data_IF_074440336431
#
_entry.id   IF_074440336431
#
_cell.length_a   1.000
_cell.length_b   1.000
_cell.length_c   1.000
_cell.angle_alpha   90.00
_cell.angle_beta   90.00
_cell.angle_gamma   90.00
#
_symmetry.space_group_name_H-M   'P 1'
#
loop_
_entity.id
_entity.type
_entity.pdbx_description
1 polymer ?
#
# COMPACT_ATOMS: atom_id res chain seq x y z
N UNK A 1 20.89 -28.61 0.78
CA UNK A 1 20.52 -27.64 1.69
C UNK A 1 18.88 -27.44 1.45
N UNK A 2 18.61 -26.72 2.18
CA UNK A 2 17.13 -26.57 2.09
C UNK A 2 16.47 -24.99 1.92
N UNK A 3 15.92 -24.55 0.68
CA UNK A 3 15.86 -23.71 0.63
C UNK A 3 14.30 -22.70 1.29
N UNK A 4 14.01 -21.71 0.97
CA UNK A 4 13.28 -21.07 1.80
C UNK A 4 12.59 -20.35 0.70
N UNK A 5 10.53 -19.51 0.61
CA UNK A 5 9.98 -18.94 -0.06
C UNK A 5 10.33 -17.57 0.45
N UNK A 6 10.64 -16.93 -0.71
CA UNK A 6 10.39 -15.23 0.06
C UNK A 6 9.13 -14.92 0.24
N UNK A 7 9.57 -13.75 1.12
CA UNK A 7 8.37 -13.26 1.81
C UNK A 7 7.95 -11.99 1.44
N UNK A 8 8.96 -11.26 0.90
CA UNK A 8 9.18 -10.15 0.21
C UNK A 8 10.23 -10.14 -1.20
N UNK A 9 9.15 -9.64 -2.41
CA UNK A 9 10.86 -9.43 -3.32
C UNK A 9 11.76 -8.17 -3.12
N UNK A 10 11.42 -7.40 -2.19
CA UNK A 10 11.87 -6.13 -2.16
C UNK A 10 13.57 -6.28 -1.72
N UNK A 11 14.15 -6.85 -1.11
CA UNK A 11 15.02 -7.04 -1.27
C UNK A 11 16.41 -7.08 -2.66
N UNK A 12 15.88 -8.01 -3.59
CA UNK A 12 15.87 -8.35 -4.98
C UNK A 12 15.72 -7.51 -5.70
N UNK A 13 15.04 -6.66 -5.64
CA UNK A 13 14.34 -5.33 -6.19
C UNK A 13 15.58 -4.22 -6.12
N UNK A 14 15.84 -3.93 -4.57
CA UNK A 14 16.87 -3.63 -3.95
C UNK A 14 18.31 -3.22 -4.81
N UNK A 15 18.49 -5.04 -4.67
CA UNK A 15 20.09 -5.47 -5.81
C UNK A 15 19.42 -4.78 -6.58
N UNK A 16 18.48 -4.86 -7.81
CA UNK A 16 18.50 -4.33 -9.17
C UNK A 16 18.43 -3.09 -9.29
N UNK A 17 18.03 -2.22 -8.17
CA UNK A 17 18.69 -0.56 -7.88
C UNK A 17 20.24 -0.53 -8.09
N UNK A 18 20.75 -1.29 -7.46
CA UNK A 18 22.39 -1.05 -6.89
C UNK A 18 22.80 -1.02 -8.12
N UNK A 19 22.67 -2.54 -9.02
CA UNK A 19 23.14 -2.89 -10.52
C UNK A 19 21.99 -1.71 -11.62
N UNK A 20 22.05 -0.71 -11.08
CA UNK A 20 21.67 0.57 -12.44
C UNK A 20 20.52 0.70 -12.88
N UNK A 21 19.41 -0.54 -12.66
CA UNK A 21 17.97 -0.42 -12.91
C UNK A 21 17.41 0.80 -12.22
N UNK A 22 17.48 1.86 -12.46
CA UNK A 22 16.39 2.89 -11.95
C UNK A 22 15.06 2.58 -11.72
N UNK A 23 14.52 2.06 -12.37
CA UNK A 23 13.32 1.73 -11.77
C UNK A 23 12.53 0.22 -12.44
N UNK A 24 12.44 -0.40 -11.35
CA UNK A 24 11.64 -1.96 -11.60
C UNK A 24 10.28 -1.95 -11.03
N UNK A 25 9.87 -2.94 -11.21
CA UNK A 25 8.99 -3.68 -10.93
C UNK A 25 8.48 -4.98 -11.05
N UNK A 26 7.68 -5.84 -10.36
CA UNK A 26 7.25 -7.09 -10.57
C UNK A 26 5.89 -7.31 -10.02
N UNK A 27 5.23 -8.05 -10.83
CA UNK A 27 4.30 -8.78 -10.45
C UNK A 27 4.31 -10.06 -10.48
N UNK A 28 4.79 -10.92 -9.27
CA UNK A 28 4.58 -12.20 -8.88
C UNK A 28 3.73 -12.67 -7.82
N UNK A 29 4.51 -14.18 -7.27
CA UNK A 29 3.46 -14.82 -6.17
C UNK A 29 4.05 -14.19 -4.77
N UNK A 30 3.78 -13.56 -3.85
CA UNK A 30 4.35 -12.93 -2.47
C UNK A 30 3.90 -14.35 -1.51
N UNK A 31 4.70 -14.51 -0.39
CA UNK A 31 4.07 -15.95 0.18
C UNK A 31 3.98 -15.26 1.93
N UNK A 32 3.14 -15.48 2.61
CA UNK A 32 3.24 -15.50 4.14
C UNK A 32 3.37 -16.35 5.01
N UNK A 33 3.77 -16.01 6.06
CA UNK A 33 4.44 -17.84 6.98
C UNK A 33 3.69 -17.19 7.77
N UNK A 34 3.02 -16.41 8.33
CA UNK A 34 2.60 -15.66 9.98
C UNK A 34 0.98 -16.28 9.98
N UNK A 35 0.79 -17.39 10.91
CA UNK A 35 -0.74 -18.03 11.16
C UNK A 35 -1.46 -16.51 11.62
N UNK A 36 -2.01 -16.21 10.48
CA UNK A 36 -2.85 -15.15 10.59
C UNK A 36 -4.45 -15.71 9.42
N UNK A 37 -5.60 -16.35 10.11
CA UNK A 37 -6.37 -16.32 9.89
C UNK A 37 -7.61 -15.57 9.76
N UNK A 38 -7.92 -14.45 8.96
CA UNK A 38 -8.95 -13.57 8.92
C UNK A 38 -9.23 -13.66 7.58
N UNK A 39 -10.44 -13.05 6.89
CA UNK A 39 -10.82 -12.86 5.83
C UNK A 39 -10.44 -11.59 5.14
N UNK A 40 -9.00 -10.95 5.27
CA UNK A 40 -8.14 -10.48 4.70
C UNK A 40 -7.08 -11.41 4.79
N UNK A 41 -6.21 -12.29 5.05
CA UNK A 41 -5.15 -12.36 4.88
C UNK A 41 -5.01 -13.97 4.15
N UNK A 42 -4.15 -14.17 3.69
CA UNK A 42 -3.64 -15.14 2.42
C UNK A 42 -2.47 -15.45 2.72
N UNK A 43 -1.97 -16.62 2.89
CA UNK A 43 -0.71 -17.29 2.89
C UNK A 43 -0.09 -17.41 1.50
N UNK A 44 -0.82 -16.82 0.41
CA UNK A 44 0.25 -16.45 -1.28
C UNK A 44 -0.84 -15.81 -1.81
N UNK A 45 -0.22 -14.90 -2.29
CA UNK A 45 -1.29 -13.90 -3.15
C UNK A 45 -0.17 -13.30 -4.58
N UNK A 46 -0.37 -12.80 -5.12
CA UNK A 46 0.25 -11.98 -6.34
C UNK A 46 0.40 -10.76 -6.12
N UNK A 47 1.45 -10.28 -5.62
CA UNK A 47 2.30 -8.77 -5.15
C UNK A 47 2.01 -7.87 -6.70
N UNK A 48 2.40 -6.81 -6.15
CA UNK A 48 2.84 -5.81 -7.24
C UNK A 48 3.54 -5.06 -6.70
N UNK A 49 4.58 -4.77 -7.14
CA UNK A 49 5.88 -4.38 -6.16
C UNK A 49 6.52 -3.71 -7.47
N UNK A 50 7.11 -2.20 -6.71
CA UNK A 50 7.93 -0.89 -7.20
C UNK A 50 8.80 -0.71 -6.24
N UNK A 51 10.66 -0.97 -7.24
CA UNK A 51 10.87 0.01 -6.84
C UNK A 51 11.86 0.85 -7.27
N UNK A 52 12.32 2.68 -6.74
CA UNK A 52 12.83 3.70 -7.68
C UNK A 52 13.99 4.29 -7.69
N UNK A 53 14.88 4.69 -7.82
CA UNK A 53 15.70 5.42 -7.63
C UNK A 53 15.05 7.23 -7.40
N UNK A 54 15.38 7.66 -6.63
CA UNK A 54 15.13 9.17 -6.43
C UNK A 54 16.03 10.44 -6.59
N UNK A 55 16.02 11.54 -6.67
CA UNK A 55 17.43 12.14 -6.70
C UNK A 55 17.38 13.17 -5.52
N UNK A 56 16.32 13.82 -5.07
CA UNK A 56 16.05 14.61 -3.95
C UNK A 56 15.63 14.66 -2.95
N UNK A 57 14.64 14.08 -3.23
CA UNK A 57 13.59 13.93 -2.43
C UNK A 57 12.95 12.17 -2.23
N UNK A 58 12.49 11.49 -1.68
CA UNK A 58 11.50 10.31 -1.95
C UNK A 58 10.06 10.59 -2.08
N UNK A 59 9.59 12.12 -1.51
CA UNK A 59 8.31 12.53 -2.58
C UNK A 59 8.22 11.98 -3.81
N UNK A 60 9.07 11.97 -4.65
CA UNK A 60 9.13 12.00 -6.16
C UNK A 60 8.63 10.45 -6.18
N UNK A 61 8.68 9.24 -5.41
CA UNK A 61 8.31 8.19 -5.07
C UNK A 61 7.13 8.15 -5.04
N UNK A 62 6.72 9.20 -3.74
CA UNK A 62 5.44 9.04 -3.44
C UNK A 62 4.74 9.52 -4.71
N UNK A 63 5.07 10.73 -5.60
CA UNK A 63 4.10 11.15 -6.60
C UNK A 63 3.92 9.98 -7.52
N UNK A 64 4.77 9.30 -7.66
CA UNK A 64 4.84 8.10 -9.07
C UNK A 64 4.05 7.27 -8.65
N UNK A 65 3.82 6.72 -7.58
CA UNK A 65 2.62 6.04 -6.39
C UNK A 65 1.49 6.22 -6.63
N UNK A 66 1.25 7.79 -6.24
CA UNK A 66 -0.28 8.32 -6.69
C UNK A 66 -0.64 8.61 -8.06
N UNK A 67 0.15 8.55 -8.88
CA UNK A 67 -0.04 8.84 -10.61
C UNK A 67 -0.30 7.80 -11.10
N UNK A 68 0.08 6.63 -10.35
CA UNK A 68 -0.78 5.07 -10.64
C UNK A 68 -1.82 4.70 -10.31
N UNK A 69 -2.10 5.09 -9.10
CA UNK A 69 -3.64 4.46 -8.55
C UNK A 69 -4.50 5.52 -9.06
N UNK A 70 -3.99 6.72 -9.46
CA UNK A 70 -5.23 7.66 -10.27
C UNK A 70 -5.41 7.22 -11.44
N UNK A 71 -4.32 6.89 -12.20
CA UNK A 71 -4.33 5.72 -13.58
C UNK A 71 -5.19 4.38 -12.98
N UNK A 72 -4.96 3.87 -12.68
CA UNK A 72 -5.83 2.84 -12.27
C UNK A 72 -7.16 2.84 -12.05
N UNK A 73 -7.34 3.78 -10.88
CA UNK A 73 -8.98 4.08 -10.63
C UNK A 73 -9.85 4.41 -11.95
N UNK A 74 -8.98 5.92 -13.03
CA UNK A 74 -9.77 6.07 -13.80
C UNK A 74 -9.90 5.17 -15.13
N UNK A 75 -8.77 4.53 -15.42
CA UNK A 75 -8.64 3.39 -16.13
C UNK A 75 -9.79 2.43 -15.83
N UNK A 76 -10.26 2.35 -14.27
CA UNK A 76 -11.21 1.11 -14.29
C UNK A 76 -13.20 1.78 -14.50
N UNK A 77 -12.61 3.24 -14.04
CA UNK A 77 -14.06 3.71 -14.30
C UNK A 77 -14.48 4.38 -15.95
N UNK A 78 -13.75 4.22 -17.20
CA UNK A 78 -13.36 4.42 -18.38
C UNK A 78 -13.43 3.19 -19.17
N UNK A 79 -13.23 2.39 -18.52
CA UNK A 79 -13.21 1.07 -19.31
C UNK A 79 -14.14 -0.12 -19.11
N UNK A 80 -14.04 -0.35 -17.51
CA UNK A 80 -14.63 -1.26 -16.77
C UNK A 80 -16.10 -1.31 -16.07
N UNK A 81 -16.87 -0.66 -17.27
CA UNK A 81 -18.27 -0.12 -16.45
C UNK A 81 -19.46 -1.16 -16.27
N UNK A 82 -19.12 -2.39 -17.40
CA UNK A 82 -20.23 -3.10 -17.34
C UNK A 82 -19.52 -4.08 -16.24
N UNK A 83 -18.14 -4.47 -16.13
CA UNK A 83 -17.82 -5.41 -15.22
C UNK A 83 -17.85 -4.63 -13.47
N UNK A 84 -17.82 -3.70 -13.29
CA UNK A 84 -18.11 -2.89 -12.03
C UNK A 84 -19.86 -3.03 -11.71
N UNK A 85 -20.34 -3.13 -12.44
CA UNK A 85 -21.75 -3.03 -12.72
C UNK A 85 -22.46 -4.10 -12.48
N UNK A 86 -21.76 -5.22 -12.60
CA UNK A 86 -22.18 -6.53 -12.82
C UNK A 86 -21.98 -7.07 -10.80
N UNK A 87 -20.86 -6.75 -10.97
CA UNK A 87 -20.21 -6.91 -9.31
C UNK A 87 -21.21 -6.10 -8.21
N UNK A 88 -21.33 -5.55 -8.78
CA UNK A 88 -22.43 -4.22 -7.74
C UNK A 88 -23.81 -4.79 -7.59
N UNK A 89 -24.16 -5.02 -8.86
CA UNK A 89 -26.08 -6.13 -8.41
C UNK A 89 -25.55 -7.37 -7.71
N UNK A 90 -24.69 -8.11 -7.31
CA UNK A 90 -23.90 -8.98 -6.18
C UNK A 90 -24.00 -8.26 -5.03
N UNK A 91 -23.16 -7.30 -4.74
CA UNK A 91 -22.27 -6.65 -3.87
C UNK A 91 -22.59 -5.31 -3.83
N UNK A 92 -23.21 -5.30 -3.64
CA UNK A 92 -24.01 -3.09 -3.21
C UNK A 92 -22.36 -2.80 -2.93
N UNK A 93 -22.33 -1.80 -3.53
CA UNK A 93 -21.15 -0.81 -3.30
C UNK A 93 -21.39 1.08 -3.54
N UNK A 94 -20.59 1.56 -3.16
CA UNK A 94 -20.70 2.98 -3.52
C UNK A 94 -19.40 3.50 -4.24
N UNK A 95 -19.39 4.34 -5.85
CA UNK A 95 -18.84 4.74 -6.70
C UNK A 95 -17.23 5.09 -5.48
N UNK A 96 -16.06 5.02 -6.33
CA UNK A 96 -15.15 4.81 -5.80
C UNK A 96 -14.87 6.70 -6.07
N UNK A 97 -14.51 7.44 -4.56
CA UNK A 97 -14.45 8.56 -4.54
C UNK A 97 -12.59 8.46 -4.30
N UNK A 98 -12.20 9.41 -4.99
CA UNK A 98 -10.65 10.12 -5.15
C UNK A 98 -10.92 11.85 -5.64
N UNK A 99 -9.44 12.11 -4.92
CA UNK A 99 -8.85 13.73 -5.42
C UNK A 99 -7.85 13.55 -5.84
N UNK A 100 -7.34 15.21 -6.62
CA UNK A 100 -6.38 15.29 -7.22
C UNK A 100 -6.09 16.99 -6.81
N UNK A 101 -4.43 17.02 -5.88
CA UNK A 101 -3.88 15.91 -5.55
C UNK A 101 -4.41 14.64 -4.26
N UNK A 102 -3.58 14.01 -4.20
CA UNK A 102 -4.74 12.91 -3.31
C UNK A 102 -4.20 13.06 -2.21
N UNK A 103 -4.70 12.54 -0.94
CA UNK A 103 -5.13 12.75 0.56
C UNK A 103 -3.41 12.51 1.27
N UNK A 104 -2.62 13.31 1.50
CA UNK A 104 -1.54 13.57 2.23
C UNK A 104 -1.70 13.56 3.38
N UNK A 105 -1.38 13.07 4.45
CA UNK A 105 -1.17 13.63 5.76
C UNK A 105 0.09 12.49 6.69
N UNK A 106 0.59 13.08 7.68
CA UNK A 106 1.71 12.69 8.45
C UNK A 106 0.64 12.14 9.33
N UNK A 107 1.92 10.56 10.13
CA UNK A 107 0.81 10.28 11.13
C UNK A 107 0.33 10.90 12.46
N UNK A 108 1.41 12.36 12.45
CA UNK A 108 0.96 12.82 13.63
C UNK A 108 -0.38 13.12 13.58
N UNK A 109 -0.22 13.84 11.98
CA UNK A 109 -2.00 14.61 11.90
C UNK A 109 -2.97 13.65 11.79
N UNK A 110 -2.94 12.47 11.06
CA UNK A 110 -3.80 11.17 11.45
C UNK A 110 -4.25 10.57 12.85
N UNK A 111 -3.14 10.47 13.83
CA UNK A 111 -3.29 10.63 15.34
C UNK A 111 -4.34 11.60 15.72
N UNK A 112 -3.71 12.75 15.42
CA UNK A 112 -4.54 13.92 16.02
C UNK A 112 -6.32 13.89 15.61
N UNK A 113 -6.29 13.57 14.05
CA UNK A 113 -7.60 13.42 13.12
C UNK A 113 -8.66 12.01 14.54
N UNK A 114 -7.73 11.43 14.98
CA UNK A 114 -8.08 10.05 15.32
C UNK A 114 -8.60 10.12 16.78
N UNK A 115 -8.11 11.19 17.85
CA UNK A 115 -8.00 11.90 18.78
C UNK A 115 -8.99 12.59 18.67
N UNK A 116 -9.33 13.30 17.97
CA UNK A 116 -10.39 14.33 17.56
C UNK A 116 -12.01 13.84 17.53
N UNK A 117 -11.90 12.81 16.53
CA UNK A 117 -13.28 12.40 15.58
C UNK A 117 -13.15 11.17 15.64
N UNK A 118 -12.47 10.04 16.24
CA UNK A 118 -12.61 8.69 15.96
C UNK A 118 -13.34 8.04 17.25
N UNK A 119 -13.02 7.11 16.88
CA UNK A 119 -13.44 5.83 18.16
C UNK A 119 -12.98 6.32 19.49
N UNK A 120 -13.34 5.62 20.48
CA UNK A 120 -12.33 6.22 21.73
C UNK A 120 -11.14 4.98 21.55
N UNK A 121 -10.73 4.96 21.09
CA UNK A 121 -9.14 4.89 20.79
C UNK A 121 -8.61 4.58 22.26
N UNK A 122 -8.48 3.45 23.33
CA UNK A 122 -7.67 3.91 24.31
C UNK A 122 -6.39 4.40 23.92
N UNK A 123 -6.01 5.60 25.36
CA UNK A 123 -4.99 6.16 24.95
C UNK A 123 -3.19 5.28 24.90
N UNK A 124 -3.63 4.30 25.53
CA UNK A 124 -2.46 3.09 25.70
C UNK A 124 -2.13 2.80 23.92
N UNK A 125 -3.65 2.59 23.21
CA UNK A 125 -3.69 1.83 21.98
C UNK A 125 -2.29 2.86 21.10
N UNK A 126 -3.05 4.07 21.17
CA UNK A 126 -2.54 5.20 20.16
C UNK A 126 -0.92 5.99 20.54
N UNK A 127 -0.66 5.41 22.10
CA UNK A 127 0.83 5.39 22.44
C UNK A 127 1.25 4.26 22.25
N UNK A 128 1.37 3.30 21.62
CA UNK A 128 1.80 2.19 21.39
C UNK A 128 2.20 2.52 19.24
N UNK A 129 1.08 3.03 18.90
CA UNK A 129 0.94 3.37 17.46
C UNK A 129 2.09 4.71 17.45
N UNK A 130 2.04 5.52 18.05
CA UNK A 130 3.27 7.20 18.18
C UNK A 130 4.45 6.07 18.75
N UNK A 131 4.60 5.10 19.17
CA UNK A 131 6.03 4.51 19.96
C UNK A 131 6.54 3.57 18.65
N UNK A 132 5.87 3.19 17.54
CA UNK A 132 6.11 2.26 16.98
C UNK A 132 6.49 3.18 15.67
N UNK A 133 6.15 4.73 15.36
CA UNK A 133 6.52 5.20 14.59
C UNK A 133 7.68 6.08 14.63
N UNK A 134 8.00 6.22 16.28
CA UNK A 134 9.28 6.92 16.53
C UNK A 134 10.46 5.85 16.31
N UNK A 135 9.95 4.81 16.39
CA UNK A 135 11.27 3.74 15.90
C UNK A 135 11.52 3.09 14.66
N UNK A 136 10.47 3.50 13.63
CA UNK A 136 10.70 3.53 12.35
C UNK A 136 11.48 4.87 11.40
N UNK A 137 11.15 5.88 12.27
CA UNK A 137 11.87 7.44 11.84
C UNK A 137 13.73 7.67 12.41
N UNK A 138 14.16 6.46 13.60
CA UNK A 138 15.34 6.25 14.29
C UNK A 138 16.29 4.95 13.60
#
# INVERSE_FOLDING_TARGET
GTGCLAQSPQLYKQMALMGDLARVFEIGPVFRSEKSLTHRHMTEFVGLDMEMTFKDDYHEVLDTLERVFLHIFEGLNARCGLEIEAVRKQFPFADLKFKRPAFRFTFREATKMLREHGPAIGAEQLAALEAQQAKAEA
#
